data_IF_291197497729
#
_entry.id   IF_291197497729
#
_cell.length_a   1.000
_cell.length_b   1.000
_cell.length_c   1.000
_cell.angle_alpha   90.00
_cell.angle_beta   90.00
_cell.angle_gamma   90.00
#
_symmetry.space_group_name_H-M   'P 1'
#
loop_
_entity.id
_entity.type
_entity.pdbx_description
1 polymer ?
#
# COMPACT_ATOMS: atom_id res chain seq x y z
N UNK A 1 17.64 9.92 -18.67
CA UNK A 1 18.33 9.13 -18.20
C UNK A 1 19.39 8.62 -17.61
N UNK A 2 20.08 10.06 -17.57
CA UNK A 2 21.26 10.18 -16.69
C UNK A 2 21.21 9.92 -15.22
N UNK A 3 19.89 10.28 -14.79
CA UNK A 3 19.81 9.62 -12.99
C UNK A 3 19.68 8.14 -12.83
N UNK A 4 18.72 7.63 -13.94
CA UNK A 4 18.19 5.95 -14.03
C UNK A 4 19.55 5.07 -13.98
N UNK A 5 20.50 5.80 -15.04
CA UNK A 5 21.93 4.85 -14.97
C UNK A 5 22.85 5.46 -14.51
N UNK A 6 22.46 6.36 -13.32
CA UNK A 6 23.45 6.39 -12.25
C UNK A 6 24.02 5.21 -11.22
N UNK A 7 23.41 4.66 -10.71
CA UNK A 7 23.31 3.68 -9.73
C UNK A 7 24.44 2.35 -10.66
N UNK A 8 23.47 2.11 -12.05
CA UNK A 8 24.05 0.98 -13.16
C UNK A 8 25.31 0.90 -13.13
N UNK A 9 26.25 2.27 -13.60
CA UNK A 9 27.24 2.86 -14.11
C UNK A 9 28.12 2.56 -12.50
N UNK A 10 27.83 3.43 -11.51
CA UNK A 10 28.60 3.20 -10.57
C UNK A 10 29.26 1.67 -9.83
N UNK A 11 28.00 0.74 -10.58
CA UNK A 11 28.48 -0.88 -10.25
C UNK A 11 29.32 -0.97 -11.15
N UNK A 12 29.95 -0.05 -12.24
CA UNK A 12 30.86 -0.98 -13.34
C UNK A 12 30.09 -1.45 -14.28
N UNK A 13 29.59 -1.32 -14.26
CA UNK A 13 28.26 -2.36 -15.76
C UNK A 13 28.84 -1.27 -16.69
N UNK A 14 28.89 -2.46 -18.01
CA UNK A 14 29.17 -1.73 -19.88
C UNK A 14 27.83 -0.63 -19.95
N UNK A 15 28.26 -0.43 -20.83
CA UNK A 15 27.01 0.80 -21.35
C UNK A 15 26.14 0.26 -22.05
N UNK A 16 26.62 -0.99 -22.43
CA UNK A 16 24.82 -1.77 -23.37
C UNK A 16 24.11 -2.10 -22.02
N UNK A 17 24.96 -2.51 -20.92
CA UNK A 17 24.00 -3.24 -19.74
C UNK A 17 23.15 -2.12 -19.22
N UNK A 18 23.83 -0.69 -18.99
CA UNK A 18 23.34 -0.05 -18.01
C UNK A 18 21.82 0.52 -19.18
N UNK A 19 22.09 0.54 -20.32
CA UNK A 19 21.20 0.98 -21.38
C UNK A 19 19.59 0.04 -21.30
N UNK A 20 20.32 -0.82 -21.33
CA UNK A 20 18.99 -2.11 -20.61
C UNK A 20 18.27 -2.25 -19.80
N UNK A 21 19.01 -1.89 -18.55
CA UNK A 21 18.60 -2.00 -17.28
C UNK A 21 17.78 -0.60 -17.18
N UNK A 22 18.07 0.27 -17.95
CA UNK A 22 17.84 1.56 -17.82
C UNK A 22 15.98 1.52 -18.66
N UNK A 23 15.94 0.96 -19.37
CA UNK A 23 14.74 0.62 -20.23
C UNK A 23 13.74 -0.02 -19.58
N UNK A 24 14.59 -1.16 -19.32
CA UNK A 24 13.18 -1.93 -18.53
C UNK A 24 12.86 -1.92 -16.94
N UNK A 25 13.61 -0.99 -16.57
CA UNK A 25 13.26 0.04 -15.00
C UNK A 25 12.48 1.14 -14.82
N UNK A 26 12.53 1.49 -16.54
CA UNK A 26 11.11 2.66 -16.67
C UNK A 26 10.01 2.19 -16.96
N UNK A 27 10.18 0.73 -17.95
CA UNK A 27 8.83 0.15 -18.30
C UNK A 27 8.21 -0.79 -16.97
N UNK A 28 9.24 -0.79 -16.08
CA UNK A 28 8.90 -1.48 -15.04
C UNK A 28 7.86 -0.26 -14.39
N UNK A 29 8.15 0.33 -14.01
CA UNK A 29 7.46 2.01 -13.01
C UNK A 29 6.43 2.66 -14.23
N UNK A 30 5.96 1.81 -15.51
CA UNK A 30 4.94 2.24 -16.19
C UNK A 30 5.22 3.67 -16.96
N UNK A 31 6.96 3.94 -16.89
CA UNK A 31 6.91 5.31 -17.84
C UNK A 31 8.38 4.53 -19.64
N UNK A 32 7.99 5.66 -20.47
CA UNK A 32 8.37 5.55 -21.59
C UNK A 32 9.64 5.74 -21.97
N UNK A 33 10.31 4.95 -22.42
CA UNK A 33 11.78 5.51 -22.72
C UNK A 33 11.93 6.52 -23.74
N UNK A 34 11.55 6.00 -24.63
CA UNK A 34 11.42 6.88 -25.77
C UNK A 34 11.08 9.05 -25.04
N UNK A 35 9.89 8.80 -24.67
CA UNK A 35 9.33 10.11 -24.45
C UNK A 35 10.16 10.47 -22.92
N UNK A 36 10.98 10.12 -22.06
CA UNK A 36 11.84 10.46 -21.27
C UNK A 36 12.99 10.36 -21.07
N UNK A 37 13.43 9.69 -22.14
CA UNK A 37 15.04 10.08 -21.81
C UNK A 37 16.04 11.26 -21.89
N UNK A 38 15.72 12.16 -22.83
CA UNK A 38 16.10 13.45 -22.89
C UNK A 38 15.59 14.63 -22.01
N UNK A 39 14.80 14.51 -21.69
CA UNK A 39 13.70 15.48 -20.32
C UNK A 39 14.56 15.64 -19.20
N UNK A 40 14.77 17.00 -18.66
CA UNK A 40 15.47 17.04 -17.27
C UNK A 40 14.21 16.57 -16.05
N UNK A 41 14.31 16.14 -15.54
CA UNK A 41 13.92 15.56 -14.50
C UNK A 41 13.09 16.63 -13.86
N UNK A 42 12.96 18.06 -13.90
CA UNK A 42 12.40 19.32 -13.99
C UNK A 42 11.37 19.48 -14.73
N UNK A 43 11.52 18.84 -15.40
CA UNK A 43 10.47 19.30 -16.73
C UNK A 43 9.04 18.12 -16.83
N UNK A 44 9.20 17.01 -15.46
CA UNK A 44 8.83 15.94 -15.59
C UNK A 44 7.09 16.35 -14.20
N UNK A 45 6.58 15.91 -14.41
CA UNK A 45 5.57 15.74 -13.64
C UNK A 45 5.58 15.58 -11.79
N UNK A 46 5.32 15.76 -10.73
CA UNK A 46 5.62 15.43 -9.37
C UNK A 46 5.39 13.58 -9.83
N UNK A 47 4.26 12.78 -10.20
CA UNK A 47 4.73 11.75 -10.09
C UNK A 47 5.30 10.94 -11.00
N UNK A 48 5.77 11.50 -11.94
CA UNK A 48 6.63 10.99 -13.01
C UNK A 48 8.14 11.12 -12.30
N UNK A 49 8.37 12.32 -11.23
CA UNK A 49 9.48 12.46 -11.05
C UNK A 49 9.60 10.84 -9.69
N UNK A 50 8.80 11.00 -8.98
CA UNK A 50 8.76 10.12 -7.64
C UNK A 50 8.97 8.85 -8.61
N UNK A 51 8.25 7.94 -9.92
CA UNK A 51 8.91 7.27 -10.75
C UNK A 51 9.87 7.17 -11.36
N UNK A 52 10.60 7.81 -11.61
CA UNK A 52 12.12 8.03 -11.99
C UNK A 52 13.09 7.70 -11.33
N UNK A 53 12.80 8.58 -9.95
CA UNK A 53 13.38 8.26 -8.98
C UNK A 53 13.58 6.68 -8.32
N UNK A 54 12.23 5.93 -8.41
CA UNK A 54 11.90 4.70 -8.46
C UNK A 54 12.65 3.65 -9.43
N UNK A 55 12.42 4.30 -10.84
CA UNK A 55 13.57 3.18 -11.62
C UNK A 55 14.82 3.40 -11.84
N UNK A 56 15.30 4.14 -11.14
CA UNK A 56 16.76 4.38 -11.18
C UNK A 56 17.38 3.42 -9.33
N UNK A 57 16.37 3.06 -8.66
CA UNK A 57 16.99 2.40 -7.76
C UNK A 57 16.43 1.19 -8.59
N UNK A 58 15.56 0.41 -9.12
CA UNK A 58 15.47 -0.74 -9.80
C UNK A 58 16.26 -1.19 -10.51
N UNK A 59 16.65 0.38 -11.17
CA UNK A 59 17.94 -0.18 -12.01
C UNK A 59 19.45 -1.10 -11.25
N UNK A 60 19.19 -0.75 -10.40
CA UNK A 60 20.74 -1.75 -9.44
C UNK A 60 20.17 -3.25 -9.85
N UNK A 61 18.83 -3.62 -9.71
CA UNK A 61 18.39 -4.83 -9.54
C UNK A 61 18.51 -5.35 -8.15
N UNK A 62 17.62 -5.02 -7.04
CA UNK A 62 17.98 -5.05 -5.71
C UNK A 62 16.85 -6.40 -5.84
N UNK A 63 17.45 -7.03 -4.92
CA UNK A 63 16.43 -8.51 -4.28
C UNK A 63 15.13 -8.11 -3.01
N UNK A 64 15.81 -6.61 -2.98
CA UNK A 64 15.12 -6.07 -1.60
C UNK A 64 14.90 -4.84 -1.71
N UNK A 65 13.77 -4.56 -1.90
CA UNK A 65 13.52 -2.81 -1.61
C UNK A 65 12.46 -2.44 -0.77
N UNK A 66 13.28 -1.27 -0.21
CA UNK A 66 12.74 -0.69 1.52
C UNK A 66 11.96 0.77 1.07
N UNK A 67 10.88 0.81 1.42
CA UNK A 67 10.07 2.14 1.16
C UNK A 67 10.01 2.39 2.48
N UNK A 68 10.51 3.83 2.65
CA UNK A 68 9.76 4.72 3.58
C UNK A 68 8.82 5.81 3.24
N UNK A 69 7.31 5.59 3.89
CA UNK A 69 6.09 6.50 3.63
C UNK A 69 6.18 6.75 1.88
N UNK A 70 6.10 5.50 1.23
CA UNK A 70 6.49 5.82 -0.30
C UNK A 70 4.89 6.45 -0.67
N UNK A 71 4.12 6.74 -0.55
CA UNK A 71 3.10 7.20 -0.75
C UNK A 71 2.68 8.77 -0.20
N UNK A 72 3.27 9.13 1.05
CA UNK A 72 2.91 10.18 1.23
C UNK A 72 3.08 11.49 0.69
N UNK A 73 2.31 12.24 1.06
CA UNK A 73 2.27 13.94 -0.21
C UNK A 73 0.93 13.32 -1.60
N UNK A 74 1.25 12.32 -1.68
CA UNK A 74 0.32 11.58 -3.17
C UNK A 74 -0.95 12.61 -3.32
N UNK A 75 -2.27 12.83 -4.38
CA UNK A 75 -3.33 12.70 -4.43
C UNK A 75 -3.69 11.34 -4.38
N UNK A 76 -4.90 10.87 -3.97
CA UNK A 76 -5.75 9.67 -3.98
C UNK A 76 -5.03 8.89 -5.15
N UNK A 77 -5.26 9.50 -6.57
CA UNK A 77 -5.14 8.69 -7.58
C UNK A 77 -4.03 8.31 -7.76
N UNK A 78 -3.14 9.26 -7.60
CA UNK A 78 -1.47 8.90 -8.05
C UNK A 78 -1.13 7.95 -6.99
N UNK A 79 -1.90 7.99 -5.51
CA UNK A 79 -1.69 7.02 -4.26
C UNK A 79 -1.48 5.70 -4.74
N UNK A 80 -3.25 5.51 -5.72
CA UNK A 80 -3.92 4.33 -6.06
C UNK A 80 -2.58 3.56 -7.09
N UNK A 81 -2.54 4.75 -7.65
CA UNK A 81 -1.72 4.48 -9.39
C UNK A 81 -0.32 3.61 -8.62
N UNK A 82 0.45 4.36 -7.62
CA UNK A 82 1.89 3.60 -7.31
C UNK A 82 2.08 2.60 -6.10
N UNK A 83 0.76 2.22 -5.48
CA UNK A 83 0.76 1.63 -4.83
C UNK A 83 0.57 0.29 -5.67
N UNK A 84 -0.29 -0.28 -6.85
CA UNK A 84 -0.42 -0.98 -7.58
C UNK A 84 0.82 -1.15 -8.33
N UNK A 85 1.31 -0.19 -8.49
CA UNK A 85 3.33 -0.56 -9.28
C UNK A 85 3.87 -1.12 -8.37
N UNK A 86 3.97 -0.79 -6.86
CA UNK A 86 4.72 -1.77 -6.01
C UNK A 86 4.05 -3.13 -5.89
N UNK A 87 2.59 -3.50 -5.75
CA UNK A 87 2.13 -4.71 -6.17
C UNK A 87 2.51 -5.25 -6.94
N UNK A 88 2.60 -4.81 -8.28
CA UNK A 88 3.13 -5.80 -9.48
C UNK A 88 4.39 -5.70 -9.11
N UNK A 89 5.59 -5.44 -8.73
CA UNK A 89 6.82 -5.74 -8.94
C UNK A 89 6.95 -6.75 -7.54
N UNK A 90 6.01 -6.70 -6.69
CA UNK A 90 6.40 -8.09 -5.60
C UNK A 90 5.27 -9.02 -6.12
N UNK A 91 4.58 -9.28 -7.19
CA UNK A 91 4.55 -10.48 -7.96
C UNK A 91 5.15 -10.57 -8.64
N UNK A 92 6.28 -9.88 -9.31
CA UNK A 92 7.35 -10.12 -10.24
C UNK A 92 8.59 -10.98 -8.95
N UNK A 93 8.07 -11.15 -7.96
CA UNK A 93 8.82 -11.68 -7.20
C UNK A 93 10.26 -10.89 -6.25
N UNK A 94 9.89 -9.67 -6.54
CA UNK A 94 10.86 -8.10 -5.45
C UNK A 94 10.10 -8.58 -3.80
N UNK A 95 11.15 -9.01 -3.45
CA UNK A 95 10.54 -8.63 -1.65
C UNK A 95 10.74 -6.96 -1.47
N UNK A 96 9.54 -6.54 -0.78
CA UNK A 96 9.23 -5.14 -0.18
C UNK A 96 9.18 -5.09 1.24
N UNK A 97 9.91 -4.38 1.76
CA UNK A 97 10.01 -3.91 2.87
C UNK A 97 9.14 -2.35 3.00
N UNK A 98 8.12 -2.26 3.89
CA UNK A 98 7.33 -0.84 3.62
C UNK A 98 7.23 -0.03 4.76
N UNK A 99 7.74 1.18 5.38
CA UNK A 99 7.52 1.47 6.56
C UNK A 99 6.06 2.64 6.33
N UNK A 100 5.03 2.80 6.54
CA UNK A 100 4.00 3.32 6.74
C UNK A 100 3.15 3.88 8.02
N UNK A 101 2.41 4.77 8.04
CA UNK A 101 1.59 5.34 9.29
C UNK A 101 0.30 4.86 8.67
N UNK A 102 0.07 4.70 7.64
CA UNK A 102 -1.52 4.55 7.20
C UNK A 102 -2.13 3.13 6.58
N UNK A 103 -2.61 2.79 7.98
CA UNK A 103 -2.82 1.35 8.16
C UNK A 103 -4.03 0.77 7.08
N UNK A 104 -5.07 1.44 6.25
CA UNK A 104 -5.48 1.15 5.15
C UNK A 104 -4.00 0.66 3.64
N UNK A 105 -3.45 1.55 4.16
CA UNK A 105 -2.20 0.77 2.61
C UNK A 105 -1.30 -0.58 3.23
N UNK A 106 -1.21 -0.51 4.26
CA UNK A 106 -0.13 -1.69 5.21
C UNK A 106 -2.13 -3.08 5.50
N UNK A 107 -3.21 -2.88 5.57
CA UNK A 107 -3.47 -4.25 5.41
C UNK A 107 -3.83 -4.09 4.44
N UNK A 108 -4.16 -3.34 3.18
CA UNK A 108 -4.24 -3.82 1.76
C UNK A 108 -2.88 -4.62 1.04
N UNK A 109 -1.76 -3.93 1.34
CA UNK A 109 -1.02 -4.50 0.59
C UNK A 109 0.18 -5.60 1.48
N UNK A 110 0.45 -5.82 2.80
CA UNK A 110 1.28 -6.24 3.15
C UNK A 110 0.63 -7.90 3.58
N UNK A 111 1.80 -9.18 3.42
CA UNK A 111 1.43 -10.20 4.12
C UNK A 111 1.53 -10.54 5.48
N UNK A 112 2.60 -9.53 5.76
CA UNK A 112 2.84 -9.55 7.48
C UNK A 112 3.36 -8.06 7.86
N UNK A 113 3.01 -7.31 8.73
CA UNK A 113 3.13 -5.98 8.98
C UNK A 113 3.77 -6.20 11.03
N UNK A 114 5.00 -5.99 11.12
CA UNK A 114 5.84 -5.19 12.33
C UNK A 114 5.60 -3.90 13.37
N UNK A 115 4.85 -3.97 14.12
CA UNK A 115 4.69 -2.86 14.74
C UNK A 115 5.76 -2.25 15.84
N UNK A 116 6.27 -0.80 15.88
CA UNK A 116 7.28 -0.65 16.45
C UNK A 116 6.67 0.46 17.05
N UNK A 117 7.45 0.58 18.38
CA UNK A 117 6.97 1.90 18.87
C UNK A 117 8.52 2.13 19.97
N UNK A 118 8.83 3.42 20.23
CA UNK A 118 9.96 3.95 20.80
C UNK A 118 11.28 2.84 20.41
N UNK A 119 11.22 2.34 19.35
CA UNK A 119 12.49 1.49 19.24
C UNK A 119 12.12 -0.12 19.70
N UNK A 120 11.42 -0.21 20.14
CA UNK A 120 10.80 -1.61 20.09
C UNK A 120 9.95 -2.37 19.62
N UNK A 121 9.98 -3.81 18.96
CA UNK A 121 9.23 -4.52 18.60
C UNK A 121 7.83 -5.22 19.23
N UNK A 122 6.61 -4.33 19.28
CA UNK A 122 5.50 -5.08 19.90
C UNK A 122 4.49 -5.92 19.56
N UNK A 123 5.00 -6.06 18.13
CA UNK A 123 3.90 -7.32 17.61
C UNK A 123 4.76 -7.87 15.96
N UNK A 124 4.66 -8.85 15.26
CA UNK A 124 4.55 -8.98 14.04
C UNK A 124 3.55 -10.14 13.71
N UNK A 125 3.00 -9.90 12.81
CA UNK A 125 1.70 -10.83 12.14
C UNK A 125 1.14 -10.37 10.94
N UNK A 126 0.33 -11.02 10.85
CA UNK A 126 -0.81 -10.56 9.62
C UNK A 126 -1.34 -9.81 9.98
N UNK A 127 -1.93 -8.65 9.33
CA UNK A 127 -2.17 -7.06 9.43
C UNK A 127 -3.53 -7.73 9.88
N UNK A 128 -4.54 -8.90 9.48
CA UNK A 128 -5.68 -9.24 9.94
C UNK A 128 -5.65 -9.35 11.46
N UNK A 129 -5.00 -10.05 12.01
CA UNK A 129 -4.84 -10.65 13.51
C UNK A 129 -3.93 -9.42 14.54
N UNK A 130 -3.26 -8.46 13.88
CA UNK A 130 -2.66 -7.20 14.17
C UNK A 130 -3.91 -6.37 14.87
N UNK A 131 -4.69 -5.91 13.49
CA UNK A 131 -5.34 -4.77 13.71
C UNK A 131 -6.87 -5.08 14.37
N UNK A 132 -6.87 -6.37 14.22
CA UNK A 132 -8.30 -6.85 15.73
C UNK A 132 -7.69 -6.20 17.21
N UNK A 133 -6.95 -6.09 17.45
CA UNK A 133 -6.65 -5.18 18.39
C UNK A 133 -6.35 -3.72 18.35
N UNK A 134 -7.22 -3.06 17.94
CA UNK A 134 -7.43 -1.59 17.73
C UNK A 134 -7.29 -0.84 19.02
N UNK A 135 -7.64 -1.31 19.72
CA UNK A 135 -7.79 -0.66 21.04
C UNK A 135 -6.26 -0.49 21.76
N UNK A 136 -5.21 -1.58 21.29
CA UNK A 136 -3.69 -1.85 22.04
C UNK A 136 -3.05 -0.82 20.65
N UNK A 137 -3.63 -0.67 20.02
CA UNK A 137 -2.87 0.53 18.53
C UNK A 137 -3.16 1.62 18.74
N UNK A 138 -4.15 2.07 19.35
CA UNK A 138 -4.50 3.47 19.70
C UNK A 138 -4.06 3.78 21.10
N UNK A 139 -3.87 2.96 21.91
CA UNK A 139 -3.44 2.84 23.65
C UNK A 139 -1.30 3.43 23.35
N UNK A 140 -0.88 2.58 21.98
CA UNK A 140 0.60 3.29 21.32
C UNK A 140 0.68 4.52 20.25
N UNK A 141 -0.27 5.32 19.92
CA UNK A 141 -0.39 6.52 19.36
C UNK A 141 -0.88 5.91 17.70
N UNK A 142 -1.06 4.46 17.47
CA UNK A 142 -1.20 3.91 16.03
C UNK A 142 -2.93 4.39 15.26
N UNK A 143 -3.23 4.70 14.80
CA UNK A 143 -4.45 4.72 14.03
C UNK A 143 -5.51 3.36 14.05
N UNK A 144 -6.36 3.22 13.32
CA UNK A 144 -6.92 1.95 12.79
C UNK A 144 -7.28 1.96 10.98
N UNK A 145 -7.61 1.10 10.39
CA UNK A 145 -8.04 0.90 9.25
C UNK A 145 -9.39 2.01 9.13
N UNK A 146 -9.83 2.44 8.33
CA UNK A 146 -10.92 3.57 7.89
C UNK A 146 -12.25 2.81 7.93
N UNK A 147 -11.86 1.46 7.35
CA UNK A 147 -13.37 0.26 7.88
C UNK A 147 -13.73 -0.13 8.97
N UNK A 148 -12.42 -0.22 9.89
CA UNK A 148 -12.61 -0.27 11.44
C UNK A 148 -13.28 0.62 12.08
N UNK A 149 -12.82 1.95 11.78
CA UNK A 149 -13.56 2.80 12.52
C UNK A 149 -14.42 3.24 11.86
N UNK A 150 -15.63 3.18 11.18
CA UNK A 150 -16.71 3.24 10.77
C UNK A 150 -17.24 2.43 10.84
N UNK A 151 -17.23 0.98 11.36
CA UNK A 151 -18.13 -0.01 12.05
C UNK A 151 -17.91 0.11 13.22
N UNK A 152 -17.10 0.62 14.10
CA UNK A 152 -17.26 1.02 15.55
C UNK A 152 -18.02 2.25 15.87
N UNK A 153 -17.91 3.49 14.60
CA UNK A 153 -19.61 4.50 14.68
C UNK A 153 -20.56 3.84 14.41
N UNK A 154 -20.32 2.85 13.71
CA UNK A 154 -21.61 2.12 13.42
C UNK A 154 -22.57 1.34 14.56
N UNK A 155 -21.69 0.49 15.34
CA UNK A 155 -21.87 -0.13 16.85
C UNK A 155 -22.30 0.75 17.57
N UNK A 156 -21.41 2.20 17.83
CA UNK A 156 -22.18 3.16 18.41
C UNK A 156 -22.99 3.58 18.58
N UNK A 157 -23.33 3.78 17.12
CA UNK A 157 -25.46 4.42 16.90
C UNK A 157 -26.18 2.94 16.95
N UNK A 158 -25.69 1.61 17.76
CA UNK A 158 -26.36 0.89 17.88
C UNK A 158 -26.65 -0.19 16.71
N UNK A 159 -26.10 0.07 15.51
CA UNK A 159 -26.59 -1.01 14.42
C UNK A 159 -25.68 -2.39 14.99
N UNK A 160 -26.41 -3.35 14.93
CA UNK A 160 -26.03 -4.85 15.04
C UNK A 160 -24.72 -5.59 14.14
N UNK A 161 -23.40 -4.98 14.12
CA UNK A 161 -22.53 -5.22 13.59
C UNK A 161 -21.65 -6.34 14.46
N UNK A 162 -21.86 -7.44 13.71
CA UNK A 162 -20.84 -8.79 14.51
C UNK A 162 -19.56 -8.29 15.05
N UNK A 163 -18.42 -8.94 15.63
CA UNK A 163 -17.18 -8.31 15.79
C UNK A 163 -16.85 -9.44 14.73
N UNK A 164 -15.56 -9.21 13.57
CA UNK A 164 -15.23 -9.90 12.44
C UNK A 164 -13.87 -9.62 11.78
N UNK A 165 -13.49 -10.33 10.80
CA UNK A 165 -12.23 -9.62 10.28
C UNK A 165 -13.12 -8.47 9.14
N UNK A 166 -12.09 -7.21 9.75
CA UNK A 166 -12.67 -5.76 8.85
C UNK A 166 -11.71 -4.83 8.81
N UNK A 167 -11.22 -4.97 7.70
CA UNK A 167 -9.73 -4.35 7.27
C UNK A 167 -9.84 -4.31 5.99
N UNK A 168 -10.67 -4.32 5.36
CA UNK A 168 -10.94 -3.71 3.81
C UNK A 168 -12.17 -3.21 3.55
N UNK A 169 -12.36 -1.74 2.88
CA UNK A 169 -14.05 -1.64 2.46
C UNK A 169 -14.89 -2.96 1.92
N UNK A 170 -14.52 -3.62 1.20
CA UNK A 170 -14.85 -4.65 1.19
C UNK A 170 -15.73 -5.64 2.21
N UNK A 171 -14.88 -5.68 3.28
CA UNK A 171 -15.23 -6.55 4.74
C UNK A 171 -16.35 -6.34 5.12
N UNK A 172 -16.30 -4.55 5.57
CA UNK A 172 -17.20 -3.60 5.77
C UNK A 172 -18.54 -3.43 4.69
N UNK A 173 -18.53 -3.55 3.80
CA UNK A 173 -19.26 -3.69 2.72
C UNK A 173 -20.60 -4.85 3.05
N UNK A 174 -19.65 -5.91 2.93
CA UNK A 174 -20.01 -7.60 3.73
C UNK A 174 -20.60 -7.28 4.49
N UNK A 175 -20.23 -6.93 5.67
CA UNK A 175 -20.35 -7.09 7.09
C UNK A 175 -21.81 -5.91 7.10
N UNK A 176 -22.23 -4.74 6.72
CA UNK A 176 -23.11 -3.93 6.34
C UNK A 176 -24.31 -4.98 5.77
N UNK A 177 -24.15 -5.31 4.58
CA UNK A 177 -25.13 -6.59 3.53
C UNK A 177 -25.62 -7.57 4.61
N UNK A 178 -24.97 -8.26 5.42
CA UNK A 178 -25.19 -9.41 6.20
C UNK A 178 -26.44 -8.61 7.13
N UNK A 179 -25.91 -7.72 8.12
CA UNK A 179 -26.51 -6.81 9.13
C UNK A 179 -27.99 -6.13 8.64
N UNK A 180 -28.04 -5.84 7.45
CA UNK A 180 -29.38 -5.58 6.64
C UNK A 180 -30.16 -6.84 6.39
N UNK A 181 -29.39 -7.78 5.93
CA UNK A 181 -30.00 -9.36 5.87
C UNK A 181 -30.30 -9.79 6.81
N UNK A 182 -30.40 -9.89 7.76
CA UNK A 182 -30.74 -10.28 8.85
C UNK A 182 -32.41 -9.65 9.79
N UNK A 183 -32.48 -8.19 9.28
CA UNK A 183 -33.22 -7.42 9.56
C UNK A 183 -34.41 -7.34 8.76
N UNK A 184 -34.56 -8.46 7.16
CA UNK A 184 -35.56 -8.54 6.68
C UNK A 184 -36.64 -9.39 7.03
N UNK A 185 -36.19 -10.66 8.37
CA UNK A 185 -36.77 -11.86 8.26
C UNK A 185 -37.60 -11.61 9.79
N UNK A 186 -37.95 -10.76 10.25
CA UNK A 186 -38.48 -10.56 11.77
C UNK A 186 -39.69 -9.96 11.57
N UNK A 187 -40.63 -9.75 10.75
CA UNK A 187 -41.76 -9.16 10.69
C UNK A 187 -42.85 -9.73 9.44
N UNK A 188 -43.35 -10.99 10.02
CA UNK A 188 -44.51 -11.79 9.34
C UNK A 188 -44.65 -13.39 10.22
N UNK A 189 -45.57 -12.72 11.04
CA UNK A 189 -46.41 -13.56 12.17
C UNK A 189 -47.23 -12.44 13.15
N UNK A 190 -48.24 -12.27 12.78
CA UNK A 190 -49.80 -11.85 13.46
C UNK A 190 -50.23 -11.96 13.22
N UNK A 191 -51.30 -12.69 12.95
CA UNK A 191 -52.75 -13.53 12.75
C UNK A 191 -53.23 -13.76 13.43
N UNK A 192 -54.66 -13.89 13.86
CA UNK A 192 -55.97 -13.28 14.14
C UNK A 192 -56.45 -13.11 15.18
#
# INVERSE_FOLDING_TARGET
>A
YKDVAFGPRNLGLSNEEVDALVRSSLERVGLSFDELAEKSPFELSGGQQRRVAFAGVLAMDPQVLVLDEPAAGLDPASKRSFLQMISRLYDQGLTVVMVSHCMDDLAAMCDRVAIMNEGRLLGIGAPERLFLHARKLKEVGLGTTEPQAFAEALRAGGWPLEQGKLHTEKDLANMIAAACGAGSGGNGAASP
#
